data_IF_872221503597
#
_entry.id   IF_872221503597
#
_cell.length_a   1.000
_cell.length_b   1.000
_cell.length_c   1.000
_cell.angle_alpha   90.00
_cell.angle_beta   90.00
_cell.angle_gamma   90.00
#
_symmetry.space_group_name_H-M   'P 1'
#
loop_
_entity.id
_entity.type
_entity.pdbx_description
1 polymer ?
#
# COMPACT_ATOMS: atom_id res chain seq x y z
N UNK A 1 13.82 -11.92 -56.40
CA UNK A 1 13.81 -12.12 -54.96
C UNK A 1 14.62 -11.50 -53.71
N UNK A 2 15.61 -10.95 -53.96
CA UNK A 2 16.06 -10.22 -52.87
C UNK A 2 15.52 -9.01 -52.35
N UNK A 3 15.05 -8.01 -53.06
CA UNK A 3 13.93 -7.16 -53.12
C UNK A 3 12.36 -7.74 -52.13
N UNK A 4 12.33 -8.89 -52.42
CA UNK A 4 10.78 -9.42 -51.87
C UNK A 4 11.49 -9.87 -50.59
N UNK A 5 12.18 -9.90 -50.31
CA UNK A 5 12.91 -10.79 -48.81
C UNK A 5 13.31 -9.56 -48.28
N UNK A 6 13.75 -8.51 -48.27
CA UNK A 6 13.80 -6.78 -48.12
C UNK A 6 12.40 -6.30 -48.27
N UNK A 7 11.73 -6.63 -48.27
CA UNK A 7 10.06 -5.58 -48.02
C UNK A 7 9.56 -6.41 -46.76
N UNK A 8 9.45 -8.16 -46.81
CA UNK A 8 8.97 -8.65 -45.52
C UNK A 8 9.64 -8.43 -44.90
N UNK A 9 10.93 -8.57 -44.53
CA UNK A 9 11.67 -8.09 -43.39
C UNK A 9 11.12 -6.50 -42.81
N UNK A 10 11.09 -5.71 -43.80
CA UNK A 10 10.65 -4.41 -43.36
C UNK A 10 9.25 -3.95 -42.49
N UNK A 11 8.32 -5.22 -42.91
CA UNK A 11 7.07 -5.29 -42.61
C UNK A 11 6.85 -6.18 -41.19
N UNK A 12 7.76 -7.12 -41.11
CA UNK A 12 8.09 -7.79 -40.14
C UNK A 12 8.78 -7.31 -38.89
N UNK A 13 9.32 -6.35 -39.26
CA UNK A 13 10.12 -5.33 -38.19
C UNK A 13 9.12 -4.32 -37.56
N UNK A 14 8.33 -3.76 -38.65
CA UNK A 14 6.95 -3.12 -37.89
C UNK A 14 6.27 -3.49 -37.22
N UNK A 15 6.10 -4.76 -37.59
CA UNK A 15 4.97 -5.84 -36.59
C UNK A 15 5.51 -6.08 -35.27
N UNK A 16 6.72 -6.46 -35.35
CA UNK A 16 7.40 -6.58 -34.25
C UNK A 16 7.39 -5.31 -33.14
N UNK A 17 7.89 -4.23 -33.89
CA UNK A 17 8.17 -3.13 -33.01
C UNK A 17 6.23 -3.04 -32.12
N UNK A 18 5.07 -2.59 -32.86
CA UNK A 18 3.96 -2.53 -32.64
C UNK A 18 3.33 -3.88 -32.06
N UNK A 19 3.74 -5.24 -31.65
CA UNK A 19 3.70 -6.26 -30.83
C UNK A 19 4.16 -5.67 -29.35
N UNK A 20 5.85 -5.10 -29.16
CA UNK A 20 5.98 -4.51 -27.92
C UNK A 20 4.65 -3.29 -27.51
N UNK A 21 4.17 -2.34 -28.35
CA UNK A 21 3.61 -1.81 -27.91
C UNK A 21 2.23 -1.83 -27.91
N UNK A 22 1.67 -3.49 -28.08
CA UNK A 22 0.28 -3.84 -28.04
C UNK A 22 0.62 -4.42 -26.77
N UNK A 23 1.84 -5.41 -26.41
CA UNK A 23 2.06 -6.33 -25.19
C UNK A 23 2.14 -5.26 -23.83
N UNK A 24 2.91 -3.78 -24.33
CA UNK A 24 2.70 -3.02 -22.76
C UNK A 24 1.35 -2.68 -22.82
N UNK A 25 0.81 -2.27 -23.64
CA UNK A 25 -0.76 -1.69 -23.48
C UNK A 25 -1.59 -2.68 -22.45
N UNK A 26 -1.28 -3.97 -23.63
CA UNK A 26 -2.09 -5.29 -23.03
C UNK A 26 -2.01 -5.17 -21.45
N UNK A 27 -0.58 -5.50 -20.61
CA UNK A 27 -0.19 -5.46 -19.33
C UNK A 27 -0.63 -4.38 -18.53
N UNK A 28 -0.51 -3.05 -19.09
CA UNK A 28 -1.05 -1.64 -18.31
C UNK A 28 -2.37 -1.62 -18.33
N UNK A 29 -3.69 -2.61 -19.18
CA UNK A 29 -4.90 -2.89 -18.92
C UNK A 29 -4.83 -3.79 -17.64
N UNK A 30 -4.22 -4.60 -17.94
CA UNK A 30 -4.46 -5.99 -16.75
C UNK A 30 -4.14 -5.16 -15.44
N UNK A 31 -3.08 -4.59 -15.15
CA UNK A 31 -2.42 -4.08 -14.34
C UNK A 31 -3.32 -3.10 -13.56
N UNK A 32 -3.81 -2.26 -14.81
CA UNK A 32 -5.08 -1.18 -13.93
C UNK A 32 -6.30 -1.78 -13.83
N UNK A 33 -7.13 -3.07 -14.17
CA UNK A 33 -7.68 -3.42 -13.88
C UNK A 33 -8.23 -4.40 -12.52
N UNK A 34 -6.46 -4.99 -12.47
CA UNK A 34 -6.42 -5.37 -10.99
C UNK A 34 -6.47 -4.96 -9.95
N UNK A 35 -5.95 -3.83 -10.31
CA UNK A 35 -5.32 -2.58 -8.84
C UNK A 35 -7.11 -1.64 -8.93
N UNK A 36 -7.70 -1.60 -9.67
CA UNK A 36 -9.00 -1.29 -9.79
C UNK A 36 -10.00 -2.25 -8.81
N UNK A 37 -9.61 -3.80 -9.62
CA UNK A 37 -10.62 -4.48 -8.71
C UNK A 37 -10.18 -4.82 -7.89
N UNK A 38 -9.00 -4.78 -7.05
CA UNK A 38 -8.55 -5.01 -5.40
C UNK A 38 -9.24 -3.69 -4.92
N UNK A 39 -9.05 -2.89 -5.33
CA UNK A 39 -9.75 -1.46 -4.46
C UNK A 39 -11.28 -1.39 -4.31
N UNK A 40 -11.89 -1.54 -5.49
CA UNK A 40 -13.67 -1.95 -5.09
C UNK A 40 -13.68 -3.04 -4.09
N UNK A 41 -13.27 -4.48 -4.28
CA UNK A 41 -13.65 -5.55 -3.19
C UNK A 41 -12.68 -5.32 -2.29
N UNK A 42 -12.18 -4.41 -1.44
CA UNK A 42 -11.49 -4.47 -0.25
C UNK A 42 -10.41 -5.87 -0.06
N UNK A 43 -10.47 -6.83 -0.38
CA UNK A 43 -9.91 -7.79 -0.36
C UNK A 43 -8.22 -7.37 -0.01
N UNK A 44 -7.40 -6.63 -0.54
CA UNK A 44 -6.39 -6.54 -0.61
C UNK A 44 -5.64 -4.74 0.66
N UNK A 45 -6.88 -4.92 1.04
CA UNK A 45 -6.31 -3.93 2.44
C UNK A 45 -5.50 -4.45 3.35
N UNK A 46 -4.14 -4.15 3.77
CA UNK A 46 -3.31 -4.99 4.65
C UNK A 46 -4.09 -4.62 5.73
N UNK A 47 -4.30 -5.76 6.81
CA UNK A 47 -5.25 -5.86 8.10
C UNK A 47 -3.64 -5.04 8.82
N UNK A 48 -4.30 -3.78 8.94
CA UNK A 48 -2.92 -2.72 9.83
C UNK A 48 -3.07 -3.80 11.47
N UNK A 49 -2.19 -4.12 11.78
CA UNK A 49 -2.27 -4.61 12.94
C UNK A 49 -2.25 -3.40 14.41
N UNK A 50 -3.26 -3.67 14.46
CA UNK A 50 -3.28 -2.38 15.46
C UNK A 50 -2.84 -2.94 16.42
N UNK A 51 -1.18 -1.46 16.87
CA UNK A 51 -0.81 -1.99 18.19
C UNK A 51 -1.62 -1.89 18.97
N UNK A 52 -2.28 -3.16 19.50
CA UNK A 52 -2.81 -2.57 20.75
C UNK A 52 -1.47 -2.14 21.29
N UNK A 53 -1.25 -0.86 21.61
CA UNK A 53 -0.18 -0.21 22.79
C UNK A 53 -0.72 -1.08 24.28
N UNK A 54 -0.23 -2.28 24.81
CA UNK A 54 -0.51 -2.54 25.87
C UNK A 54 -0.38 -1.51 26.59
N UNK A 55 -1.82 -1.31 27.05
CA UNK A 55 -2.29 -0.43 27.86
C UNK A 55 -1.34 -0.45 28.82
N UNK A 56 -0.69 0.76 29.28
CA UNK A 56 0.21 0.19 30.46
C UNK A 56 -1.13 0.06 31.67
N UNK A 57 -1.10 -0.77 32.12
CA UNK A 57 -1.17 -1.53 33.26
C UNK A 57 -1.54 -0.55 34.38
N UNK A 58 -2.33 0.45 34.83
CA UNK A 58 -2.02 1.78 36.18
C UNK A 58 -0.91 1.27 37.09
N UNK A 59 -0.20 1.41 36.24
CA UNK A 59 1.36 1.21 37.46
C UNK A 59 1.46 2.17 37.94
N UNK A 60 0.87 3.75 37.23
CA UNK A 60 1.17 5.14 38.33
C UNK A 60 0.18 5.28 39.02
N UNK A 61 -0.59 4.28 39.46
CA UNK A 61 -1.35 3.72 41.21
C UNK A 61 -0.99 2.91 41.68
N UNK A 62 0.69 3.73 41.83
CA UNK A 62 1.12 2.92 43.07
C UNK A 62 0.50 4.52 43.49
N UNK A 63 -0.40 4.13 45.11
CA UNK A 63 -1.50 4.75 45.69
C UNK A 63 -0.98 6.55 46.53
N UNK A 64 -0.58 7.46 45.31
CA UNK A 64 -0.10 8.68 45.51
C UNK A 64 -1.64 9.15 45.87
N UNK A 65 -1.65 9.91 46.88
CA UNK A 65 -2.90 10.22 47.30
C UNK A 65 -2.79 11.96 47.50
N UNK A 66 -3.33 12.82 46.86
CA UNK A 66 -3.20 14.27 46.80
C UNK A 66 -4.57 14.89 47.05
N UNK A 67 -4.21 15.76 48.69
CA UNK A 67 -5.73 16.91 48.59
C UNK A 67 -5.38 18.30 49.15
N UNK A 68 -5.81 19.11 48.66
CA UNK A 68 -5.46 20.43 49.69
C UNK A 68 -6.36 20.35 51.20
N UNK A 69 -5.58 21.28 51.69
CA UNK A 69 -6.67 21.28 53.22
C UNK A 69 -6.51 22.64 53.30
N UNK A 70 -6.47 23.52 52.49
CA UNK A 70 -6.72 25.46 52.67
C UNK A 70 -5.76 25.92 53.34
N UNK A 71 -4.61 25.41 53.25
CA UNK A 71 -3.13 26.21 53.72
C UNK A 71 -2.45 25.69 53.00
N UNK A 72 -2.25 24.58 51.97
CA UNK A 72 -1.56 23.73 51.00
C UNK A 72 -1.78 22.86 50.89
N UNK A 73 -0.88 22.02 49.46
CA UNK A 73 -1.51 21.14 48.72
C UNK A 73 -0.81 19.70 49.62
N UNK A 74 -1.21 18.88 49.98
CA UNK A 74 -0.30 17.79 50.65
C UNK A 74 -0.21 16.34 49.24
N UNK A 75 0.95 15.70 49.61
CA UNK A 75 0.80 14.57 48.56
C UNK A 75 1.55 13.58 48.70
N UNK A 76 0.74 12.57 49.39
CA UNK A 76 1.04 11.27 50.25
C UNK A 76 1.62 10.31 49.51
N UNK A 77 3.06 9.98 49.77
CA UNK A 77 3.81 8.81 49.07
C UNK A 77 4.25 7.80 49.53
#
# INVERSE_FOLDING_TARGET
MRNILAILAGIGLLLAAFAGVALALVLGIMAASAITVARLTGRFRPVMAKATAAQPHDRSKAEYRVWNDGRGTIIDM
#
